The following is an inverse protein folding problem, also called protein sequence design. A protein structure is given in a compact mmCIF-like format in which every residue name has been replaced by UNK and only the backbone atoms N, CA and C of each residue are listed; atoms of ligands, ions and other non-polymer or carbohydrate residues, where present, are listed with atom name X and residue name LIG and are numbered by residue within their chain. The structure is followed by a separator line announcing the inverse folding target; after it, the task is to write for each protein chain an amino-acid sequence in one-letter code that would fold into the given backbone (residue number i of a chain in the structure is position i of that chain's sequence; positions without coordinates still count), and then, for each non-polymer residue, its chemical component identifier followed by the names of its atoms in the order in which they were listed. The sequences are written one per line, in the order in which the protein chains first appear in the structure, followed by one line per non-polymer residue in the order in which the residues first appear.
data_IF_705453648882
#
_entry.id   IF_705453648882
#
_cell.length_a   1.000
_cell.length_b   1.000
_cell.length_c   1.000
_cell.angle_alpha   90.00
_cell.angle_beta   90.00
_cell.angle_gamma   90.00
#
_symmetry.space_group_name_H-M   'P 1'
#
loop_
_entity.id
_entity.type
_entity.pdbx_description
1 polymer ?
#
# COMPACT_ATOMS: atom_id res chain seq x y z
N UNK A 1 46.88 13.34 37.16
CA UNK A 1 45.63 12.86 36.73
C UNK A 1 45.17 11.55 35.84
N UNK A 2 45.24 10.34 36.91
CA UNK A 2 44.66 8.93 36.12
C UNK A 2 43.25 9.26 35.72
N UNK A 3 43.07 9.62 34.26
CA UNK A 3 41.69 9.19 33.87
C UNK A 3 41.45 7.93 33.27
N UNK A 4 40.64 7.37 34.60
CA UNK A 4 40.45 5.59 34.17
C UNK A 4 39.72 5.82 32.99
N UNK A 5 39.73 5.81 32.11
CA UNK A 5 38.91 5.42 30.54
C UNK A 5 38.34 4.20 30.83
N UNK A 6 36.86 4.18 31.02
CA UNK A 6 36.09 2.92 31.59
C UNK A 6 36.18 1.85 30.06
N UNK A 7 35.94 1.08 30.14
CA UNK A 7 35.67 -0.23 28.58
C UNK A 7 34.82 -0.01 27.48
N UNK A 8 35.47 0.46 26.44
CA UNK A 8 34.85 0.59 24.77
C UNK A 8 33.95 -0.28 24.73
N UNK A 9 33.02 0.47 24.67
CA UNK A 9 31.53 -0.25 24.58
C UNK A 9 31.76 -1.04 22.84
N UNK A 10 31.58 -2.39 22.93
CA UNK A 10 31.75 -2.90 21.45
C UNK A 10 30.57 -2.78 20.67
N UNK A 11 30.83 -2.75 19.37
CA UNK A 11 29.86 -2.92 18.15
C UNK A 11 28.43 -2.92 18.63
N UNK A 12 28.60 -4.44 19.42
CA UNK A 12 27.28 -5.30 19.55
C UNK A 12 26.26 -4.36 20.94
N UNK A 13 27.62 -3.70 21.65
CA UNK A 13 26.48 -3.05 22.54
C UNK A 13 25.93 -1.86 21.78
N UNK A 14 25.93 -1.13 20.54
CA UNK A 14 25.54 -0.34 19.64
C UNK A 14 24.32 -0.69 19.07
N UNK A 15 24.71 -1.92 18.64
CA UNK A 15 23.26 -2.65 17.77
C UNK A 15 22.26 -3.34 18.38
N UNK A 16 22.19 -3.18 19.97
CA UNK A 16 21.06 -4.15 21.02
C UNK A 16 20.14 -3.47 20.82
N UNK A 17 20.17 -1.70 20.54
CA UNK A 17 18.90 -0.97 20.30
C UNK A 17 18.05 -1.17 19.38
N UNK A 18 19.05 -1.23 18.26
CA UNK A 18 18.24 -1.40 16.58
C UNK A 18 17.15 -2.36 16.28
N UNK A 19 16.69 -4.00 17.88
CA UNK A 19 16.25 -4.71 16.96
C UNK A 19 15.44 -4.67 18.20
N UNK A 20 14.98 -3.54 19.32
CA UNK A 20 13.76 -3.59 20.41
C UNK A 20 12.63 -2.92 20.35
N UNK A 21 12.05 -2.48 18.97
CA UNK A 21 10.77 -1.95 18.81
C UNK A 21 10.18 -3.24 17.98
N UNK A 22 9.25 -4.07 18.41
CA UNK A 22 8.20 -4.65 18.30
C UNK A 22 7.65 -6.02 19.04
N UNK A 23 7.88 -6.12 20.73
CA UNK A 23 7.30 -7.33 20.78
C UNK A 23 7.15 -7.07 22.43
N UNK A 24 6.23 -6.00 23.41
CA UNK A 24 5.98 -5.72 24.32
C UNK A 24 4.31 -5.85 24.44
N UNK A 25 3.43 -6.78 24.00
CA UNK A 25 1.79 -7.08 24.22
C UNK A 25 1.79 -6.88 26.26
N UNK A 26 0.72 -5.74 26.42
CA UNK A 26 0.25 -5.62 27.65
C UNK A 26 -1.34 -5.43 26.88
N UNK A 27 -2.04 -6.32 27.27
CA UNK A 27 -3.39 -6.40 27.25
C UNK A 27 -3.69 -5.62 28.66
N UNK A 28 -4.68 -4.70 27.82
CA UNK A 28 -6.13 -3.76 28.66
C UNK A 28 -7.13 -3.85 28.66
N UNK A 29 -8.14 -4.52 28.41
CA UNK A 29 -9.25 -4.07 28.15
C UNK A 29 -10.06 -3.01 28.52
N UNK A 30 -10.79 -2.08 27.98
CA UNK A 30 -12.67 -2.24 27.62
C UNK A 30 -12.59 -1.15 26.86
N UNK A 31 -14.21 -0.75 26.36
CA UNK A 31 -14.69 -1.55 24.84
C UNK A 31 -15.15 0.03 23.77
N UNK A 32 -15.25 -1.07 22.72
CA UNK A 32 -16.37 -0.52 21.93
C UNK A 32 -16.86 0.84 21.38
N UNK A 33 -16.30 0.92 19.59
CA UNK A 33 -17.03 1.60 18.68
C UNK A 33 -17.08 3.13 18.13
N UNK A 34 -17.34 3.54 17.20
CA UNK A 34 -17.37 3.14 15.91
C UNK A 34 -16.85 4.48 15.04
N UNK A 35 -16.45 4.09 13.67
CA UNK A 35 -16.09 4.57 12.51
C UNK A 35 -15.18 5.74 12.48
N UNK A 36 -13.76 5.63 12.19
CA UNK A 36 -12.72 6.74 12.05
C UNK A 36 -12.92 6.38 10.35
N UNK A 37 -13.78 6.88 9.75
CA UNK A 37 -13.41 7.27 7.91
C UNK A 37 -11.85 7.78 8.11
N UNK A 38 -10.89 7.01 7.74
CA UNK A 38 -9.39 8.08 6.99
C UNK A 38 -9.56 8.43 6.33
N UNK A 39 -9.15 10.09 6.37
CA UNK A 39 -8.97 10.86 5.20
C UNK A 39 -8.32 10.36 4.26
N UNK A 40 -8.88 10.13 3.09
CA UNK A 40 -7.98 9.46 1.95
C UNK A 40 -7.35 10.94 1.74
N UNK A 41 -5.84 11.30 2.50
CA UNK A 41 -4.99 12.05 1.56
C UNK A 41 -5.08 11.94 0.48
N UNK A 42 -5.78 12.66 -0.17
CA UNK A 42 -5.77 12.82 -1.72
C UNK A 42 -4.09 13.75 -2.18
N UNK A 43 -2.98 13.37 -1.27
CA UNK A 43 -1.89 14.08 -1.63
C UNK A 43 -1.00 13.11 -2.68
N UNK A 44 -1.97 13.01 -3.94
CA UNK A 44 -1.17 12.51 -4.91
C UNK A 44 -0.02 13.19 -5.03
N UNK A 45 1.43 12.61 -4.79
CA UNK A 45 2.63 13.03 -4.71
C UNK A 45 2.34 13.16 -6.20
N UNK A 46 2.96 14.46 -6.95
CA UNK A 46 3.19 14.54 -8.43
C UNK A 46 4.19 13.43 -8.93
N UNK A 47 3.05 12.93 -9.74
CA UNK A 47 3.23 11.32 -10.29
C UNK A 47 5.43 11.19 -10.17
N UNK A 48 5.32 10.46 -9.50
CA UNK A 48 6.27 9.85 -8.99
C UNK A 48 6.74 9.03 -9.85
N UNK A 49 7.77 8.97 -11.02
CA UNK A 49 8.24 8.28 -12.00
C UNK A 49 9.04 7.29 -11.63
N UNK A 50 8.32 6.31 -10.38
CA UNK A 50 8.65 5.06 -9.31
C UNK A 50 9.89 4.42 -10.08
N UNK A 51 9.77 3.78 -10.99
CA UNK A 51 10.85 3.38 -12.06
C UNK A 51 11.94 4.30 -12.32
N UNK A 52 11.75 5.16 -13.02
CA UNK A 52 12.94 6.43 -12.88
C UNK A 52 13.60 6.60 -11.96
N UNK A 53 12.96 7.10 -10.36
CA UNK A 53 13.37 6.99 -9.19
C UNK A 53 14.15 5.80 -8.81
N UNK A 54 13.58 4.82 -9.27
CA UNK A 54 14.50 3.31 -8.69
C UNK A 54 15.85 2.94 -9.20
N UNK A 55 15.97 3.37 -11.06
CA UNK A 55 16.88 3.46 -11.46
C UNK A 55 17.77 4.11 -10.89
N UNK A 56 17.34 5.40 -10.90
CA UNK A 56 18.51 6.35 -10.70
C UNK A 56 19.04 6.16 -9.31
N UNK A 57 18.94 6.19 -8.03
CA UNK A 57 19.32 5.39 -6.78
C UNK A 57 19.98 4.27 -7.08
N UNK A 58 19.74 3.00 -7.33
CA UNK A 58 20.12 2.02 -8.03
C UNK A 58 21.50 2.39 -8.61
N UNK A 59 21.41 3.51 -9.63
CA UNK A 59 22.92 3.83 -10.12
C UNK A 59 24.01 4.56 -8.92
N UNK A 60 22.85 5.09 -8.65
CA UNK A 60 24.10 6.10 -7.56
C UNK A 60 24.77 5.15 -6.05
N UNK A 61 23.93 4.02 -5.92
CA UNK A 61 24.31 2.72 -5.01
C UNK A 61 25.19 2.32 -5.41
N UNK A 62 25.23 2.26 -7.09
CA UNK A 62 26.44 0.71 -7.35
C UNK A 62 27.89 2.03 -7.39
N UNK A 63 27.70 3.53 -7.70
CA UNK A 63 28.74 4.31 -7.25
C UNK A 63 28.88 4.53 -6.37
N UNK A 64 28.61 4.36 -4.92
CA UNK A 64 28.55 4.41 -3.80
C UNK A 64 29.37 3.36 -3.21
N UNK A 65 29.10 1.88 -3.56
CA UNK A 65 29.99 0.98 -3.26
C UNK A 65 31.38 0.70 -4.00
N UNK A 66 31.32 1.42 -5.66
CA UNK A 66 32.36 1.18 -5.70
C UNK A 66 33.38 2.37 -5.15
N UNK A 67 32.72 3.46 -4.41
CA UNK A 67 33.63 4.30 -3.94
C UNK A 67 34.22 4.03 -2.37
N UNK A 68 34.31 5.24 -1.79
CA UNK A 68 34.80 4.93 -0.39
C UNK A 68 33.77 5.96 0.47
N UNK A 69 32.70 6.23 0.08
CA UNK A 69 31.63 6.85 0.48
C UNK A 69 30.79 6.11 1.82
N UNK A 70 30.07 6.65 2.84
CA UNK A 70 28.84 5.98 3.30
C UNK A 70 27.61 6.50 3.01
N UNK A 71 27.18 6.84 1.88
CA UNK A 71 25.74 6.96 1.18
C UNK A 71 25.33 5.84 0.69
N UNK A 72 25.88 4.89 0.49
CA UNK A 72 25.52 3.76 0.25
C UNK A 72 24.38 2.98 0.95
N UNK A 73 24.29 3.25 2.29
CA UNK A 73 23.40 2.86 3.15
C UNK A 73 21.56 3.86 3.14
N UNK A 74 22.21 5.14 3.06
CA UNK A 74 21.05 6.36 2.68
C UNK A 74 20.40 5.70 1.31
N UNK A 75 20.75 5.23 0.28
CA UNK A 75 20.90 5.05 -1.27
C UNK A 75 19.64 3.54 -0.96
N UNK A 76 20.47 2.39 -0.28
CA UNK A 76 19.53 1.27 -0.03
C UNK A 76 18.14 1.84 0.76
N UNK A 77 18.46 2.67 1.52
CA UNK A 77 16.92 3.05 2.00
C UNK A 77 15.87 3.76 0.84
N UNK A 78 16.49 4.46 0.44
CA UNK A 78 15.53 5.10 -0.80
C UNK A 78 15.03 4.49 -1.72
N UNK A 79 15.85 3.19 -1.79
CA UNK A 79 15.60 1.76 -2.40
C UNK A 79 14.56 0.80 -2.07
N UNK A 80 14.80 0.31 -0.82
CA UNK A 80 13.68 -0.09 -0.22
C UNK A 80 12.23 0.97 0.06
N UNK A 81 12.19 2.04 0.57
CA UNK A 81 10.80 3.18 0.39
C UNK A 81 10.71 2.84 -0.97
N UNK A 82 10.93 2.96 -1.55
CA UNK A 82 10.84 3.03 -3.95
C UNK A 82 10.21 1.79 -3.89
N UNK A 83 10.43 0.79 -3.59
CA UNK A 83 9.91 -0.69 -3.43
C UNK A 83 8.72 -1.13 -2.19
N UNK A 84 8.75 -0.42 -1.32
CA UNK A 84 7.44 -0.48 -0.39
C UNK A 84 6.08 0.59 -1.13
N UNK A 85 6.45 1.52 -1.96
CA UNK A 85 5.88 2.37 -2.08
C UNK A 85 4.86 1.52 -3.46
N UNK A 86 5.76 1.11 -4.23
CA UNK A 86 5.41 0.05 -5.90
C UNK A 86 4.73 -1.06 -5.15
N UNK A 87 4.63 -1.58 -3.73
CA UNK A 87 4.23 -2.14 -3.19
C UNK A 87 2.65 -1.95 -2.79
N UNK A 88 2.48 -0.80 -2.57
CA UNK A 88 1.76 0.20 -1.87
C UNK A 88 0.76 0.23 -3.10
N UNK A 89 1.04 0.56 -4.12
CA UNK A 89 -0.04 0.93 -5.59
C UNK A 89 -0.10 -0.51 -5.96
N UNK A 90 0.17 -1.24 -5.75
CA UNK A 90 0.11 -2.45 -6.17
C UNK A 90 -1.67 -3.14 -5.58
N UNK A 91 -1.17 -3.25 -4.51
CA UNK A 91 -2.06 -4.02 -3.17
C UNK A 91 -3.60 -2.98 -3.68
N UNK A 92 -2.91 -1.30 -3.72
CA UNK A 92 -4.05 -0.14 -4.09
C UNK A 92 -4.97 -0.61 -5.21
N UNK A 93 -4.37 -0.74 -6.25
CA UNK A 93 -4.61 -0.75 -7.39
C UNK A 93 -5.68 -2.13 -7.55
N UNK A 94 -5.18 -2.93 -7.10
CA UNK A 94 -5.81 -4.57 -6.49
C UNK A 94 -7.46 -4.16 -5.95
N UNK A 95 -7.04 -3.92 -5.05
CA UNK A 95 -8.24 -3.79 -4.26
C UNK A 95 -9.16 -2.85 -4.75
N UNK A 96 -9.06 -1.38 -5.50
CA UNK A 96 -9.98 -1.15 -6.70
C UNK A 96 -10.36 -1.71 -7.35
N UNK A 97 -9.58 -2.49 -8.25
CA UNK A 97 -9.66 -3.46 -9.75
C UNK A 97 -11.11 -4.60 -8.82
N UNK A 98 -10.75 -5.15 -7.96
CA UNK A 98 -11.97 -5.96 -7.51
C UNK A 98 -13.24 -5.54 -6.60
N UNK A 99 -12.91 -4.27 -6.36
CA UNK A 99 -14.23 -3.39 -5.68
C UNK A 99 -14.97 -2.71 -6.82
N UNK A 100 -14.20 -2.79 -8.12
CA UNK A 100 -14.88 -2.48 -9.75
C UNK A 100 -15.67 -3.46 -10.37
N UNK A 101 -14.74 -4.85 -10.10
CA UNK A 101 -15.50 -5.83 -10.53
C UNK A 101 -16.76 -6.51 -10.05
N UNK A 102 -16.61 -6.20 -8.53
CA UNK A 102 -17.89 -6.27 -8.08
C UNK A 102 -19.29 -5.42 -8.56
N UNK A 103 -18.53 -4.62 -8.59
CA UNK A 103 -19.92 -3.25 -8.89
C UNK A 103 -20.29 -3.78 -10.03
N UNK A 104 -19.61 -3.96 -11.18
CA UNK A 104 -19.99 -4.40 -12.42
C UNK A 104 -20.87 -5.68 -12.82
N UNK A 105 -20.37 -6.83 -11.56
CA UNK A 105 -20.88 -7.89 -11.61
C UNK A 105 -22.63 -7.71 -11.17
N UNK A 106 -22.69 -6.38 -10.12
CA UNK A 106 -23.63 -6.06 -9.46
C UNK A 106 -25.10 -5.21 -10.51
N UNK A 107 -24.11 -4.43 -11.55
CA UNK A 107 -24.97 -4.05 -12.55
C UNK A 107 -25.39 -4.94 -13.44
N UNK A 108 -24.63 -6.08 -13.86
CA UNK A 108 -24.89 -6.59 -14.71
C UNK A 108 -26.15 -7.43 -14.81
N UNK A 109 -26.20 -7.72 -13.06
CA UNK A 109 -27.85 -8.39 -12.75
C UNK A 109 -28.68 -7.49 -12.55
N UNK A 110 -28.68 -6.39 -12.07
CA UNK A 110 -29.87 -4.98 -12.34
C UNK A 110 -30.03 -4.99 -14.04
N UNK A 111 -29.02 -4.90 -15.36
CA UNK A 111 -29.56 -5.06 -15.96
C UNK A 111 -30.62 -6.45 -16.88
N UNK A 112 -29.88 -7.48 -16.35
CA UNK A 112 -31.01 -8.70 -16.87
C UNK A 112 -32.04 -8.92 -16.20
N UNK A 113 -32.43 -8.14 -15.11
CA UNK A 113 -33.83 -8.28 -14.65
C UNK A 113 -34.74 -6.92 -14.96
N UNK A 114 -33.95 -5.83 -15.52
CA UNK A 114 -34.56 -5.29 -16.48
C UNK A 114 -34.79 -5.52 -17.74
N UNK A 115 -34.03 -6.21 -18.26
CA UNK A 115 -34.32 -7.13 -19.80
C UNK A 115 -35.54 -7.85 -19.57
N UNK A 116 -35.36 -8.80 -18.42
CA UNK A 116 -36.55 -9.85 -18.35
C UNK A 116 -37.79 -8.99 -18.17
N UNK A 117 -38.18 -7.46 -17.48
CA UNK A 117 -39.15 -7.18 -17.22
C UNK A 117 -39.84 -6.94 -18.26
N UNK A 118 -38.95 -6.40 -19.75
CA UNK A 118 -39.40 -5.77 -20.49
C UNK A 118 -39.72 -6.75 -21.58
N UNK A 119 -39.06 -8.02 -21.65
CA UNK A 119 -39.68 -8.96 -22.05
C UNK A 119 -40.90 -9.43 -21.83
N UNK A 120 -41.29 -9.66 -20.93
CA UNK A 120 -42.28 -10.05 -19.79
C UNK A 120 -43.50 -8.82 -20.31
N UNK A 121 -43.39 -7.71 -20.29
CA UNK A 121 -44.68 -6.39 -20.56
C UNK A 121 -44.57 -6.66 -22.00
N UNK A 122 -43.69 -7.04 -23.26
CA UNK A 122 -44.02 -7.27 -24.52
C UNK A 122 -45.15 -8.21 -24.62
N UNK A 123 -44.19 -9.19 -24.21
CA UNK A 123 -45.54 -10.59 -24.03
C UNK A 123 -47.02 -10.42 -23.61
N UNK A 124 -47.29 -9.41 -22.71
CA UNK A 124 -48.41 -8.95 -22.15
C UNK A 124 -49.41 -8.00 -23.13
N UNK A 125 -47.99 -7.14 -23.82
CA UNK A 125 -49.35 -6.02 -24.61
C UNK A 125 -49.49 -7.33 -26.52
N UNK A 126 -48.57 -7.84 -26.69
CA UNK A 126 -49.03 -8.65 -27.64
C UNK A 126 -50.25 -9.42 -27.33
N UNK A 127 -50.23 -10.01 -26.32
CA UNK A 127 -51.59 -10.84 -26.45
C UNK A 127 -53.01 -10.08 -26.19
N UNK A 128 -53.03 -8.75 -25.43
CA UNK A 128 -53.69 -8.04 -25.39
C UNK A 128 -54.36 -6.88 -26.47
N UNK A 129 -53.14 -6.97 -27.63
CA UNK A 129 -54.01 -6.65 -28.95
C UNK A 129 -53.63 -8.01 -30.52
N UNK A 130 -53.96 -8.87 -30.19
CA UNK A 130 -53.93 -9.66 -31.01
C UNK A 130 -54.08 -9.36 -32.82
N UNK A 131 -53.55 -8.85 -33.68
CA UNK A 131 -53.48 -8.72 -35.13
C UNK A 131 -54.65 -9.87 -35.37
#
# INVERSE_FOLDING_TARGET
MKGVGGPLLCIGDLLSDVGEEANTATHHETPLSPSSSLPLSNNTPNSLDLPKLFQENYDQLNEALAGTDHSWTSLTLKLCTALETANKLVQSTNMNARQLSEKVGELEKIIKRGDSAVAAAKAIHVSKNPE
#
